data_IF_512130309711
#
_entry.id   IF_512130309711
#
_cell.length_a   1.000
_cell.length_b   1.000
_cell.length_c   1.000
_cell.angle_alpha   90.00
_cell.angle_beta   90.00
_cell.angle_gamma   90.00
#
_symmetry.space_group_name_H-M   'P 1'
#
loop_
_entity.id
_entity.type
_entity.pdbx_description
1 polymer ?
#
# COMPACT_ATOMS: atom_id res chain seq x y z
N UNK A 1 10.84 -4.83 22.69
CA UNK A 1 10.61 -4.20 20.76
C UNK A 1 9.70 -5.19 20.12
N UNK A 2 8.97 -5.57 20.43
CA UNK A 2 7.76 -6.17 19.71
C UNK A 2 6.82 -5.89 19.08
N UNK A 3 6.05 -4.68 19.70
CA UNK A 3 4.76 -4.13 19.08
C UNK A 3 4.57 -3.42 18.47
N UNK A 4 5.68 -2.92 17.85
CA UNK A 4 5.66 -2.09 16.61
C UNK A 4 5.30 -2.97 15.54
N UNK A 5 6.10 -4.34 15.79
CA UNK A 5 6.33 -5.13 14.71
C UNK A 5 4.67 -6.01 14.10
N UNK A 6 4.21 -5.95 15.15
CA UNK A 6 2.57 -6.70 15.19
C UNK A 6 1.83 -5.79 14.59
N UNK A 7 2.01 -4.28 15.68
CA UNK A 7 1.16 -2.93 15.11
C UNK A 7 1.21 -2.76 13.46
N UNK A 8 2.70 -3.12 13.15
CA UNK A 8 2.67 -3.03 11.45
C UNK A 8 1.66 -3.99 10.05
N UNK A 9 2.19 -5.15 11.09
CA UNK A 9 0.81 -6.63 10.08
C UNK A 9 -0.14 -6.42 10.31
N UNK A 10 -0.90 -5.86 11.58
CA UNK A 10 -2.42 -5.88 11.84
C UNK A 10 -2.51 -4.61 10.98
N UNK A 11 -1.74 -2.97 10.37
CA UNK A 11 -2.15 -2.14 9.39
C UNK A 11 -2.42 -3.01 8.53
N UNK A 12 -1.52 -3.51 7.75
CA UNK A 12 -1.15 -4.52 6.06
C UNK A 12 -2.49 -5.09 6.32
N UNK A 13 -3.06 -6.21 6.89
CA UNK A 13 -3.76 -7.22 7.06
C UNK A 13 -5.50 -5.87 7.17
N UNK A 14 -5.32 -4.90 7.44
CA UNK A 14 -6.44 -4.20 7.96
C UNK A 14 -6.79 -3.27 5.89
N UNK A 15 -5.48 -3.00 5.52
CA UNK A 15 -5.65 -2.39 4.00
C UNK A 15 -6.11 -3.63 3.30
N UNK A 16 -4.76 -4.44 3.31
CA UNK A 16 -5.75 -6.07 2.41
C UNK A 16 -7.24 -6.11 2.67
N UNK A 17 -7.89 -6.24 3.77
CA UNK A 17 -9.30 -6.73 3.83
C UNK A 17 -9.90 -5.66 3.24
N UNK A 18 -9.69 -4.15 3.41
CA UNK A 18 -10.50 -3.41 3.10
C UNK A 18 -10.19 -2.72 1.75
N UNK A 19 -9.42 -3.98 0.87
CA UNK A 19 -9.28 -3.20 -1.04
C UNK A 19 -9.95 -4.57 -1.23
N UNK A 20 -10.23 -6.06 -0.59
CA UNK A 20 -10.61 -7.11 -1.38
C UNK A 20 -12.14 -6.47 -1.25
N UNK A 21 -12.73 -5.85 0.22
CA UNK A 21 -14.12 -5.64 0.39
C UNK A 21 -14.28 -4.66 -0.39
N UNK A 22 -13.34 -3.98 -0.82
CA UNK A 22 -13.97 -2.35 -1.72
C UNK A 22 -14.01 -2.66 -3.46
N UNK A 23 -12.89 -3.01 -3.81
CA UNK A 23 -12.72 -3.57 -4.95
C UNK A 23 -12.85 -4.85 -5.53
N UNK A 24 -13.05 -5.80 -4.89
CA UNK A 24 -13.28 -7.28 -5.47
C UNK A 24 -11.91 -8.23 -5.78
N UNK A 25 -10.90 -7.62 -5.28
CA UNK A 25 -9.55 -7.94 -5.62
C UNK A 25 -8.54 -8.13 -4.39
N UNK A 26 -7.90 -9.12 -4.40
CA UNK A 26 -6.87 -9.49 -3.42
C UNK A 26 -5.58 -8.57 -4.01
N UNK A 27 -4.83 -7.58 -3.36
CA UNK A 27 -3.71 -6.56 -3.63
C UNK A 27 -2.70 -7.54 -2.47
N UNK A 28 -1.36 -7.40 -2.96
CA UNK A 28 -0.74 -7.54 -2.56
C UNK A 28 -0.03 -5.99 -1.73
N UNK A 29 0.13 -5.45 -0.89
CA UNK A 29 0.24 -4.07 -0.03
C UNK A 29 1.60 -4.23 0.75
N UNK A 30 2.22 -3.11 0.45
CA UNK A 30 4.02 -3.11 1.42
C UNK A 30 3.77 -1.89 1.50
N UNK A 31 4.04 -1.78 2.69
CA UNK A 31 4.09 -0.67 3.97
C UNK A 31 5.49 0.06 3.88
N UNK A 32 5.07 1.42 3.11
CA UNK A 32 6.33 2.18 2.79
C UNK A 32 7.17 3.37 3.98
N UNK A 33 8.23 3.70 4.46
CA UNK A 33 8.44 4.64 5.56
C UNK A 33 7.49 6.13 5.07
N UNK A 34 6.94 6.97 5.84
CA UNK A 34 6.91 8.30 6.02
C UNK A 34 7.83 9.21 5.30
N UNK A 35 7.06 9.90 3.81
CA UNK A 35 7.55 10.93 3.76
C UNK A 35 8.67 10.09 2.75
N UNK A 36 8.74 8.72 2.52
CA UNK A 36 9.50 8.34 1.30
C UNK A 36 8.75 8.05 -0.11
N UNK A 37 7.35 8.52 0.02
CA UNK A 37 6.80 8.20 -1.45
C UNK A 37 6.73 9.51 -1.98
N UNK A 38 7.41 9.81 -3.34
CA UNK A 38 7.48 11.35 -4.13
C UNK A 38 6.37 12.16 -4.49
N UNK A 39 5.90 13.20 -3.10
CA UNK A 39 4.97 14.24 -2.91
C UNK A 39 4.34 15.01 -4.10
N UNK A 40 5.55 15.17 -5.11
CA UNK A 40 4.91 16.41 -6.49
C UNK A 40 5.78 16.26 -8.07
N UNK A 41 5.56 15.57 -8.93
CA UNK A 41 6.15 16.09 -10.10
C UNK A 41 5.37 17.04 -11.02
N UNK A 42 4.52 17.62 -10.12
CA UNK A 42 3.17 18.66 -10.56
C UNK A 42 2.05 17.60 -10.07
N UNK A 43 0.90 17.22 -11.14
CA UNK A 43 -0.16 16.37 -11.01
C UNK A 43 0.11 14.95 -10.02
N UNK A 44 -0.63 14.60 -9.14
CA UNK A 44 0.00 13.38 -8.50
C UNK A 44 -0.20 11.88 -9.37
N UNK A 45 0.84 11.26 -10.18
CA UNK A 45 0.79 10.15 -10.73
C UNK A 45 1.02 9.29 -9.67
N UNK A 46 -0.01 8.19 -9.45
CA UNK A 46 0.00 7.05 -8.65
C UNK A 46 -0.05 5.25 -9.40
N UNK A 47 -0.06 5.17 -10.62
CA UNK A 47 -0.35 4.47 -10.76
C UNK A 47 0.87 4.25 -12.09
N UNK A 48 1.86 3.26 -11.63
CA UNK A 48 2.70 2.31 -12.74
C UNK A 48 2.19 1.66 -13.25
N UNK A 49 1.83 1.28 -14.53
CA UNK A 49 1.51 0.01 -15.29
C UNK A 49 3.25 -0.61 -15.83
N UNK A 50 3.14 -2.13 -15.58
CA UNK A 50 4.40 -2.86 -15.96
C UNK A 50 3.90 -4.24 -16.58
N UNK A 51 2.88 -3.98 -17.29
CA UNK A 51 2.87 -5.21 -18.30
C UNK A 51 3.09 -4.90 -19.21
N UNK A 52 3.87 -6.20 -20.02
CA UNK A 52 4.30 -6.21 -21.47
C UNK A 52 3.47 -7.07 -21.94
N UNK A 53 3.34 -6.29 -23.11
CA UNK A 53 2.12 -6.69 -24.07
C UNK A 53 3.03 -7.48 -25.24
#
# INVERSE_FOLDING_TARGET
MSDTVRDMEALEHKIVNSLAAHALAHAQVKLCQPGTLPRSEGKAVRVVDKRKL
#
